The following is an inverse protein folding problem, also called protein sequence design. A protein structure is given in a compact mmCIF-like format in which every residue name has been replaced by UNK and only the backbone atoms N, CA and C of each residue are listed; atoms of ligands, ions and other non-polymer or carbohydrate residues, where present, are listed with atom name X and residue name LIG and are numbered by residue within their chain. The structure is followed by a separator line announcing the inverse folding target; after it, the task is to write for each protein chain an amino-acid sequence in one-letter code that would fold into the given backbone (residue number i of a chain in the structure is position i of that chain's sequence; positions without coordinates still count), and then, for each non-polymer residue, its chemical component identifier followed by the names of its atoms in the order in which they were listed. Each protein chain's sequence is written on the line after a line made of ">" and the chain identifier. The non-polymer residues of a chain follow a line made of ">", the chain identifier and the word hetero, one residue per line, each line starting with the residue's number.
data_IF_169028140162
#
_entry.id   IF_169028140162
#
_cell.length_a   1.000
_cell.length_b   1.000
_cell.length_c   1.000
_cell.angle_alpha   90.00
_cell.angle_beta   90.00
_cell.angle_gamma   90.00
#
_symmetry.space_group_name_H-M   'P 1'
#
loop_
_entity.id
_entity.type
_entity.pdbx_description
1 polymer ?
#
# COMPACT_ATOMS: atom_id res chain seq x y z
N UNK A 1 -23.74 -27.20 10.38
CA UNK A 1 -23.85 -25.51 9.78
C UNK A 1 -22.60 -25.27 9.80
N UNK A 2 -21.73 -24.69 8.41
CA UNK A 2 -20.44 -24.38 8.36
C UNK A 2 -20.89 -22.80 8.48
N UNK A 3 -20.17 -21.95 9.82
CA UNK A 3 -20.05 -20.77 9.75
C UNK A 3 -19.10 -20.31 8.19
N UNK A 4 -19.84 -19.14 7.78
CA UNK A 4 -19.47 -18.39 6.41
C UNK A 4 -18.45 -17.86 7.46
N UNK A 5 -17.19 -17.75 6.79
CA UNK A 5 -16.20 -16.52 6.94
C UNK A 5 -16.43 -15.29 6.85
N UNK A 6 -16.47 -14.78 7.28
CA UNK A 6 -16.56 -13.03 7.14
C UNK A 6 -15.16 -12.61 6.34
N UNK A 7 -15.43 -11.74 5.48
CA UNK A 7 -14.02 -10.67 4.83
C UNK A 7 -12.89 -10.43 5.53
N UNK A 8 -12.87 -10.48 6.73
CA UNK A 8 -11.58 -10.27 7.31
C UNK A 8 -10.78 -12.01 7.32
N UNK A 9 -11.49 -12.97 8.01
CA UNK A 9 -11.33 -14.05 7.99
C UNK A 9 -10.93 -14.47 6.65
N UNK A 10 -10.78 -14.69 5.52
CA UNK A 10 -10.69 -14.52 4.79
C UNK A 10 -9.47 -13.86 3.91
N UNK A 11 -9.02 -12.29 4.03
CA UNK A 11 -8.20 -12.00 4.25
C UNK A 11 -7.04 -11.92 5.05
N UNK A 12 -7.22 -12.65 6.17
CA UNK A 12 -6.19 -13.11 7.06
C UNK A 12 -5.35 -14.34 6.53
N UNK A 13 -6.58 -15.62 6.17
CA UNK A 13 -6.12 -16.91 5.64
C UNK A 13 -5.14 -16.30 4.43
N UNK A 14 -5.75 -15.25 3.49
CA UNK A 14 -4.71 -14.75 2.18
C UNK A 14 -3.41 -14.43 2.62
N UNK A 15 -3.64 -13.48 3.56
CA UNK A 15 -2.10 -13.15 4.15
C UNK A 15 -1.45 -14.18 4.64
N UNK A 16 -1.82 -15.13 4.97
CA UNK A 16 -0.66 -16.31 5.55
C UNK A 16 -0.58 -17.46 4.38
N UNK A 17 -1.23 -16.91 3.57
CA UNK A 17 -1.48 -18.22 2.67
C UNK A 17 -0.69 -17.92 1.21
N UNK A 18 -0.73 -16.75 0.86
CA UNK A 18 -0.47 -16.35 -0.24
C UNK A 18 1.17 -16.04 -0.40
N UNK A 19 1.80 -15.38 0.75
CA UNK A 19 3.33 -15.62 0.09
C UNK A 19 3.86 -17.16 -0.32
N UNK A 20 3.40 -18.27 -0.08
CA UNK A 20 3.69 -19.44 -0.36
C UNK A 20 3.77 -19.79 -1.36
N UNK A 21 2.38 -19.70 -2.20
CA UNK A 21 1.44 -19.77 -3.61
C UNK A 21 2.52 -18.85 -4.67
N UNK A 22 2.80 -17.35 -4.07
CA UNK A 22 3.77 -16.33 -4.67
C UNK A 22 5.08 -17.09 -5.02
N UNK A 23 5.74 -17.99 -3.89
CA UNK A 23 7.27 -18.74 -4.43
C UNK A 23 6.91 -19.74 -5.13
N UNK A 24 5.84 -20.68 -5.21
CA UNK A 24 5.22 -21.81 -6.09
C UNK A 24 5.05 -21.40 -7.46
N UNK A 25 4.41 -20.58 -7.94
CA UNK A 25 4.47 -19.94 -8.98
C UNK A 25 5.52 -19.21 -9.35
N UNK A 26 6.37 -18.82 -8.81
CA UNK A 26 7.65 -18.31 -9.12
C UNK A 26 8.80 -19.77 -9.86
N UNK A 27 8.30 -20.82 -8.75
CA UNK A 27 9.05 -21.74 -9.20
C UNK A 27 8.26 -22.48 -10.57
N UNK A 28 7.53 -22.09 -10.84
CA UNK A 28 6.91 -22.76 -11.94
C UNK A 28 7.24 -22.05 -13.31
N UNK A 29 7.09 -20.25 -13.01
CA UNK A 29 7.59 -19.75 -13.94
C UNK A 29 9.29 -19.96 -14.66
N UNK A 30 9.97 -20.04 -13.06
CA UNK A 30 11.58 -20.76 -13.58
C UNK A 30 11.58 -21.94 -14.87
N UNK A 31 10.72 -22.70 -14.25
CA UNK A 31 10.89 -23.68 -15.01
C UNK A 31 10.69 -23.91 -16.46
N UNK A 32 9.80 -22.56 -16.83
CA UNK A 32 9.80 -22.39 -18.01
C UNK A 32 10.82 -21.89 -18.96
N UNK A 33 11.81 -20.95 -17.66
CA UNK A 33 13.17 -20.41 -18.54
C UNK A 33 14.51 -21.09 -18.64
N UNK A 34 13.78 -22.23 -17.60
CA UNK A 34 14.74 -22.83 -17.35
C UNK A 34 15.63 -23.60 -18.60
N UNK A 35 14.66 -24.24 -19.38
CA UNK A 35 14.93 -24.41 -20.80
C UNK A 35 15.31 -23.96 -21.74
N UNK A 36 15.79 -23.81 -23.23
CA UNK A 36 15.58 -23.46 -24.23
C UNK A 36 14.61 -23.48 -24.92
N UNK A 37 13.50 -22.90 -25.49
CA UNK A 37 11.92 -22.59 -25.88
C UNK A 37 12.29 -23.81 -27.45
N UNK A 38 11.19 -24.55 -27.61
CA UNK A 38 11.12 -25.28 -28.52
C UNK A 38 11.53 -24.80 -30.02
N UNK A 39 11.95 -25.28 -30.92
CA UNK A 39 12.16 -25.18 -31.99
C UNK A 39 10.99 -24.96 -33.19
N UNK A 40 10.00 -25.83 -32.59
CA UNK A 40 8.68 -26.33 -33.60
C UNK A 40 7.64 -25.21 -33.04
N UNK A 41 7.24 -24.46 -34.11
CA UNK A 41 6.01 -22.85 -34.11
C UNK A 41 5.08 -23.33 -33.16
N UNK A 42 4.43 -24.84 -33.20
CA UNK A 42 3.29 -25.14 -32.60
C UNK A 42 3.41 -24.95 -31.02
N UNK A 43 4.70 -25.56 -31.06
CA UNK A 43 5.60 -25.91 -29.41
C UNK A 43 5.83 -24.57 -28.94
N UNK A 44 6.38 -24.08 -29.51
CA UNK A 44 6.53 -22.29 -28.95
C UNK A 44 5.59 -21.73 -28.39
N UNK A 45 4.76 -21.94 -29.47
CA UNK A 45 3.22 -21.02 -29.18
C UNK A 45 2.93 -21.31 -27.86
N UNK A 46 2.78 -22.63 -28.01
CA UNK A 46 2.28 -23.57 -26.38
C UNK A 46 2.81 -23.02 -25.06
N UNK A 47 4.34 -22.92 -25.26
CA UNK A 47 5.48 -22.63 -24.11
C UNK A 47 5.56 -21.21 -24.15
N UNK A 48 5.03 -20.41 -25.44
CA UNK A 48 5.01 -18.41 -24.74
C UNK A 48 3.72 -18.91 -23.94
N UNK A 49 2.44 -19.21 -24.22
CA UNK A 49 1.09 -18.96 -23.49
C UNK A 49 1.47 -19.40 -22.02
N UNK A 50 1.87 -20.69 -22.03
CA UNK A 50 2.01 -21.30 -20.57
C UNK A 50 3.22 -19.80 -20.12
N UNK A 51 4.42 -19.75 -20.68
CA UNK A 51 5.21 -18.71 -19.45
C UNK A 51 4.08 -17.28 -19.68
N UNK A 52 3.37 -17.17 -20.28
CA UNK A 52 2.47 -15.71 -19.96
C UNK A 52 1.63 -16.15 -19.15
N UNK A 53 0.63 -17.31 -18.71
CA UNK A 53 -0.17 -17.47 -17.80
C UNK A 53 0.51 -17.47 -16.49
N UNK A 54 1.81 -18.34 -15.97
CA UNK A 54 2.47 -18.26 -15.04
C UNK A 54 2.78 -17.24 -14.60
N UNK A 55 2.89 -16.09 -15.32
CA UNK A 55 3.11 -14.26 -15.00
C UNK A 55 1.61 -14.00 -14.91
N UNK A 56 1.09 -14.18 -15.27
CA UNK A 56 -0.54 -13.27 -15.09
C UNK A 56 -0.97 -14.34 -14.03
N UNK A 57 -0.99 -15.44 -13.65
CA UNK A 57 -0.82 -16.04 -12.42
C UNK A 57 -0.20 -15.06 -10.99
N UNK A 58 1.24 -15.03 -11.30
CA UNK A 58 2.19 -13.82 -10.15
C UNK A 58 1.59 -12.65 -10.22
N UNK A 59 1.16 -12.21 -10.92
CA UNK A 59 0.47 -10.71 -10.84
C UNK A 59 -0.73 -11.12 -9.91
N UNK A 60 -1.82 -11.93 -10.20
CA UNK A 60 -2.84 -11.51 -9.71
C UNK A 60 -3.11 -11.75 -8.73
N UNK A 61 -2.10 -13.27 -7.58
CA UNK A 61 -1.38 -13.49 -6.19
C UNK A 61 -1.25 -12.22 -5.81
N UNK A 62 0.05 -11.61 -6.26
CA UNK A 62 0.88 -10.37 -5.82
C UNK A 62 -0.77 -9.18 -5.59
N UNK A 63 -0.93 -9.07 -6.73
CA UNK A 63 -2.58 -7.74 -6.25
C UNK A 63 -3.18 -8.54 -5.25
N UNK A 64 -3.58 -9.59 -4.69
CA UNK A 64 -4.68 -10.48 -3.74
C UNK A 64 -3.45 -10.14 -2.32
N UNK A 65 -2.35 -10.10 -2.09
CA UNK A 65 -1.38 -10.22 -1.60
C UNK A 65 -1.73 -8.55 -1.05
N UNK A 66 -1.67 -7.74 -1.73
CA UNK A 66 -1.86 -6.49 -1.21
C UNK A 66 -2.58 -6.29 -1.02
N UNK A 67 -3.86 -6.74 -1.48
CA UNK A 67 -5.54 -6.63 -0.90
C UNK A 67 -4.90 -7.17 0.71
N UNK A 68 -4.57 -8.72 0.63
CA UNK A 68 -4.65 -9.24 2.25
C UNK A 68 -3.72 -8.09 3.45
N UNK A 69 -2.74 -7.62 2.54
CA UNK A 69 -1.97 -7.05 3.99
C UNK A 69 -2.85 -5.97 4.90
N UNK A 70 -2.86 -6.62 6.02
CA UNK A 70 -3.75 -5.46 6.73
C UNK A 70 -2.37 -4.41 7.07
N UNK A 71 -3.83 -3.60 6.64
CA UNK A 71 -3.54 -1.97 6.74
C UNK A 71 -3.34 -1.75 8.32
N UNK A 72 -1.86 -1.75 8.47
CA UNK A 72 -1.08 -1.17 10.09
C UNK A 72 -1.92 -0.06 10.19
N UNK A 73 -3.03 0.18 10.90
CA UNK A 73 -3.60 1.84 11.52
C UNK A 73 -2.31 2.14 12.36
N UNK A 74 -1.31 1.37 12.91
CA UNK A 74 -0.45 1.46 14.19
C UNK A 74 0.75 1.99 13.52
N UNK A 75 0.97 2.87 12.61
CA UNK A 75 1.48 4.32 11.96
C UNK A 75 1.09 5.58 11.87
N UNK A 76 -0.44 5.63 12.23
CA UNK A 76 -1.21 7.32 11.87
C UNK A 76 -1.89 7.63 12.73
N UNK A 77 -1.65 6.78 14.28
CA UNK A 77 -2.42 8.03 15.36
C UNK A 77 -1.50 8.85 16.00
N UNK A 78 -0.28 8.23 15.97
CA UNK A 78 0.98 9.53 16.69
C UNK A 78 1.37 10.39 15.61
N UNK A 79 0.95 9.96 14.52
CA UNK A 79 1.42 10.64 13.21
C UNK A 79 0.18 11.74 12.92
N UNK A 80 -0.90 11.15 13.14
CA UNK A 80 -1.98 12.17 12.95
C UNK A 80 -2.22 13.33 14.02
N UNK A 81 -1.92 12.55 15.60
CA UNK A 81 -1.71 13.69 16.62
C UNK A 81 -0.55 14.50 16.42
N UNK A 82 0.52 14.31 16.09
CA UNK A 82 1.78 15.61 16.23
C UNK A 82 0.95 16.04 14.84
N UNK A 83 0.41 15.71 13.67
CA UNK A 83 0.40 16.84 12.70
C UNK A 83 -0.74 17.93 13.16
N UNK A 84 -1.98 17.26 13.75
CA UNK A 84 -2.91 17.91 14.50
C UNK A 84 -2.06 18.89 15.38
N UNK A 85 -1.33 18.33 15.98
CA UNK A 85 -0.42 19.65 17.20
C UNK A 85 0.37 20.38 16.70
N UNK A 86 0.46 19.99 15.31
CA UNK A 86 1.69 20.97 14.24
C UNK A 86 0.54 21.53 13.33
N UNK A 87 -0.37 21.70 13.64
CA UNK A 87 -1.78 22.69 12.80
C UNK A 87 -2.32 23.67 13.80
N UNK A 88 -2.37 23.08 15.07
CA UNK A 88 -2.68 24.16 16.14
C UNK A 88 -1.91 25.04 16.22
N UNK A 89 -0.56 24.92 16.62
CA UNK A 89 0.87 25.79 16.78
C UNK A 89 0.65 26.61 15.78
N UNK A 90 0.73 26.22 14.41
CA UNK A 90 0.78 27.34 13.30
C UNK A 90 -0.80 28.59 13.36
N UNK A 91 -1.62 27.42 13.73
CA UNK A 91 -2.90 28.59 13.70
C UNK A 91 -2.63 29.77 14.85
N UNK A 92 -2.26 29.62 16.15
CA UNK A 92 -1.86 30.47 16.85
C UNK A 92 -0.60 31.20 16.87
N UNK A 93 0.16 30.85 15.81
CA UNK A 93 1.59 31.60 15.84
C UNK A 93 0.41 32.67 14.75
N UNK A 94 -0.06 32.42 13.51
CA UNK A 94 -1.03 33.33 13.00
C UNK A 94 -1.45 34.28 13.59
N UNK A 95 -2.42 33.99 14.67
CA UNK A 95 -3.37 34.47 15.52
C UNK A 95 -3.08 35.46 16.16
N UNK A 96 -1.20 35.46 17.07
CA UNK A 96 -0.63 35.98 17.67
C UNK A 96 -0.23 36.98 16.83
N UNK A 97 0.24 37.10 15.55
CA UNK A 97 1.01 37.83 14.80
C UNK A 97 -0.01 39.09 14.57
N UNK A 98 -1.30 39.01 14.59
CA UNK A 98 -2.08 39.86 13.88
C UNK A 98 -2.54 41.21 15.19
N UNK A 99 -1.72 40.88 16.14
CA UNK A 99 -1.81 42.03 17.49
C UNK A 99 -0.62 43.02 17.62
N UNK A 100 -0.77 43.97 16.36
CA UNK A 100 0.46 45.45 16.45
C UNK A 100 -0.23 46.46 17.21
N UNK A 101 0.44 47.53 17.49
CA UNK A 101 -0.01 47.60 18.67
C UNK A 101 -0.68 48.75 18.56
N UNK A 102 -1.07 49.49 19.81
CA UNK A 102 -2.49 50.46 20.19
C UNK A 102 -1.36 51.79 19.68
N UNK A 103 -1.22 52.64 18.08
CA UNK A 103 -1.14 54.09 18.52
C UNK A 103 -1.66 55.30 19.46
N UNK A 104 -0.75 55.38 20.47
CA UNK A 104 -1.39 56.21 21.66
C UNK A 104 -0.60 57.56 20.82
N UNK A 105 -1.07 58.15 20.46
CA UNK A 105 -0.59 59.33 20.03
C UNK A 105 -0.79 60.66 22.00
N UNK A 106 0.17 61.12 22.24
CA UNK A 106 0.14 61.97 23.22
C UNK A 106 0.80 62.64 22.37
N UNK A 107 -0.62 64.20 22.25
CA UNK A 107 -0.45 65.10 21.98
C UNK A 107 -0.24 65.96 23.48
N UNK A 108 0.98 66.60 23.08
CA UNK A 108 1.64 67.52 24.31
C UNK A 108 1.13 69.09 24.27
N UNK A 109 1.63 69.40 25.54
CA UNK A 109 1.00 70.44 25.96
C UNK A 109 1.58 71.98 25.58
N UNK A 110 1.00 72.64 24.88
CA UNK A 110 1.23 74.37 24.85
C UNK A 110 -0.40 75.00 24.49
#
# INVERSE_FOLDING_TARGET
>A
MRAQKDLAQIREQCARELPKRIDDAFATYRRYIAEPPPGDPKLFSAYQAGAKAALAHIEALTKLARWAEPINNDVDDDRTDRVDSLLEAARDAVSGSIVEPDDKEEEDDS
#
